data_IF_278992904144
#
_entry.id   IF_278992904144
#
_cell.length_a   1.000
_cell.length_b   1.000
_cell.length_c   1.000
_cell.angle_alpha   90.00
_cell.angle_beta   90.00
_cell.angle_gamma   90.00
#
_symmetry.space_group_name_H-M   'P 1'
#
loop_
_entity.id
_entity.type
_entity.pdbx_description
1 polymer ?
#
# COMPACT_ATOMS: atom_id res chain seq x y z
N UNK A 1 -28.97 7.13 -31.47
CA UNK A 1 -29.22 8.47 -31.50
C UNK A 1 -27.61 9.04 -32.61
N UNK A 2 -28.15 9.68 -33.51
CA UNK A 2 -27.60 9.77 -34.37
C UNK A 2 -26.81 11.92 -34.49
N UNK A 3 -24.97 11.55 -33.95
CA UNK A 3 -24.45 12.75 -34.14
C UNK A 3 -24.38 13.23 -34.98
N UNK A 4 -24.85 14.91 -34.50
CA UNK A 4 -24.37 15.69 -35.40
C UNK A 4 -23.29 15.96 -36.49
N UNK A 5 -23.47 15.95 -37.65
CA UNK A 5 -21.95 16.05 -38.66
C UNK A 5 -22.20 17.69 -39.08
N UNK A 6 -20.91 18.35 -38.15
CA UNK A 6 -20.60 19.92 -38.60
C UNK A 6 -20.00 20.56 -37.68
N UNK A 7 -18.85 20.54 -38.08
CA UNK A 7 -17.89 22.15 -37.99
C UNK A 7 -17.46 22.78 -36.46
N UNK A 8 -17.77 21.88 -35.30
CA UNK A 8 -16.98 22.04 -34.39
C UNK A 8 -16.34 20.96 -33.17
N UNK A 9 -15.11 20.97 -33.35
CA UNK A 9 -14.12 20.31 -32.76
C UNK A 9 -14.14 20.23 -31.21
N UNK A 10 -15.24 19.78 -30.74
CA UNK A 10 -15.78 19.80 -29.61
C UNK A 10 -14.83 18.24 -29.43
N UNK A 11 -13.86 18.24 -28.89
CA UNK A 11 -13.29 17.12 -28.41
C UNK A 11 -13.86 16.58 -27.30
N UNK A 12 -14.72 15.97 -26.96
CA UNK A 12 -15.05 15.47 -25.79
C UNK A 12 -14.27 14.43 -25.63
N UNK A 13 -13.22 15.07 -24.53
CA UNK A 13 -12.20 13.91 -23.97
C UNK A 13 -13.05 12.46 -24.04
N UNK A 14 -12.12 10.84 -23.86
CA UNK A 14 -12.74 9.96 -24.09
C UNK A 14 -12.65 9.55 -22.44
N UNK A 15 -12.42 10.47 -21.82
CA UNK A 15 -12.55 9.70 -20.61
C UNK A 15 -14.10 10.32 -20.06
N UNK A 16 -14.93 11.29 -21.11
CA UNK A 16 -16.34 11.51 -20.35
C UNK A 16 -17.10 10.49 -20.99
N UNK A 17 -16.73 9.75 -21.90
CA UNK A 17 -17.14 8.30 -22.33
C UNK A 17 -16.93 7.19 -21.32
N UNK A 18 -16.44 7.37 -20.77
CA UNK A 18 -16.07 5.83 -19.61
C UNK A 18 -16.93 6.05 -18.80
N UNK A 19 -17.56 7.80 -18.14
CA UNK A 19 -18.23 7.72 -16.57
C UNK A 19 -19.31 7.65 -17.35
N UNK A 20 -19.87 7.56 -18.39
CA UNK A 20 -21.14 7.68 -19.18
C UNK A 20 -21.48 6.13 -19.51
N UNK A 21 -20.56 5.63 -19.65
CA UNK A 21 -20.67 4.11 -19.64
C UNK A 21 -21.17 3.24 -18.64
N UNK A 22 -20.13 3.69 -17.52
CA UNK A 22 -20.29 3.15 -16.19
C UNK A 22 -21.67 3.65 -15.69
N UNK A 23 -21.98 5.05 -15.65
CA UNK A 23 -23.17 5.36 -15.22
C UNK A 23 -24.69 4.72 -15.64
N UNK A 24 -24.55 4.15 -17.08
CA UNK A 24 -25.26 3.28 -17.79
C UNK A 24 -25.38 1.61 -17.37
N UNK A 25 -24.59 1.56 -16.73
CA UNK A 25 -24.58 -0.13 -16.44
C UNK A 25 -24.39 -0.96 -17.31
N UNK A 26 -23.56 -0.93 -18.44
CA UNK A 26 -23.03 -1.73 -19.23
C UNK A 26 -22.04 -2.48 -19.61
N UNK A 27 -21.30 -3.35 -18.56
CA UNK A 27 -20.26 -3.85 -18.51
C UNK A 27 -19.51 -4.25 -19.84
N UNK A 28 -20.67 -4.88 -20.39
CA UNK A 28 -20.11 -5.41 -22.00
C UNK A 28 -20.16 -4.13 -23.11
N UNK A 29 -20.21 -3.49 -22.90
CA UNK A 29 -19.64 -2.50 -23.93
C UNK A 29 -18.41 -1.40 -22.77
N UNK A 30 -18.65 -1.37 -21.73
CA UNK A 30 -17.43 -1.12 -21.02
C UNK A 30 -16.12 -2.08 -21.13
N UNK A 31 -16.30 -3.45 -21.39
CA UNK A 31 -15.24 -4.31 -21.65
C UNK A 31 -14.94 -4.06 -23.50
N UNK A 32 -15.65 -4.00 -24.32
CA UNK A 32 -15.78 -3.42 -25.48
C UNK A 32 -14.72 -2.07 -25.62
N UNK A 33 -15.33 -1.25 -25.41
CA UNK A 33 -14.46 -0.12 -25.43
C UNK A 33 -12.63 0.12 -24.71
N UNK A 34 -12.92 -0.87 -23.60
CA UNK A 34 -11.64 -0.54 -23.12
C UNK A 34 -10.49 -1.77 -23.58
N UNK A 35 -11.55 -2.68 -24.26
CA UNK A 35 -10.68 -4.00 -25.44
C UNK A 35 -9.92 -3.18 -26.71
N UNK A 36 -11.10 -2.12 -26.97
CA UNK A 36 -11.10 -1.82 -28.58
C UNK A 36 -9.80 -0.47 -28.67
N UNK A 37 -9.92 0.37 -27.28
CA UNK A 37 -9.16 1.41 -26.75
C UNK A 37 -8.31 1.56 -26.22
N UNK A 38 -7.41 0.78 -26.43
CA UNK A 38 -6.31 0.10 -24.49
C UNK A 38 -5.69 1.85 -24.80
N UNK A 39 -5.49 1.96 -25.63
CA UNK A 39 -4.09 3.02 -25.84
C UNK A 39 -4.91 4.37 -25.94
N UNK A 40 -5.80 4.82 -25.78
CA UNK A 40 -6.87 5.89 -26.03
C UNK A 40 -7.40 6.32 -25.09
N UNK A 41 -8.23 5.48 -23.90
CA UNK A 41 -8.74 5.98 -22.96
C UNK A 41 -7.62 5.89 -22.02
N UNK A 42 -7.86 6.99 -20.57
CA UNK A 42 -7.41 6.87 -19.60
C UNK A 42 -8.41 6.14 -18.68
N UNK A 43 -8.21 5.11 -18.06
CA UNK A 43 -8.91 4.45 -16.91
C UNK A 43 -9.17 4.74 -15.88
N UNK A 44 -8.59 5.87 -15.33
CA UNK A 44 -8.15 6.24 -14.02
C UNK A 44 -8.45 7.59 -14.06
N UNK A 45 -8.77 8.40 -15.48
CA UNK A 45 -9.68 9.92 -15.44
C UNK A 45 -10.37 9.75 -14.60
N UNK A 46 -10.20 11.24 -13.97
CA UNK A 46 -11.46 11.62 -12.96
C UNK A 46 -12.35 12.87 -13.24
N UNK A 47 -13.68 12.69 -12.71
CA UNK A 47 -14.49 13.86 -12.45
C UNK A 47 -14.23 15.00 -12.17
N UNK A 48 -14.58 16.16 -12.36
CA UNK A 48 -14.61 17.25 -11.48
C UNK A 48 -14.38 17.26 -10.14
N UNK A 49 -15.34 16.12 -9.50
CA UNK A 49 -14.90 15.64 -7.99
C UNK A 49 -13.67 14.67 -7.59
N UNK A 50 -12.87 14.38 -8.34
CA UNK A 50 -12.18 13.23 -8.41
C UNK A 50 -12.12 12.00 -8.40
N UNK A 51 -13.41 11.62 -8.89
CA UNK A 51 -14.13 10.37 -9.12
C UNK A 51 -13.42 9.78 -10.26
N UNK A 52 -13.23 8.28 -10.49
CA UNK A 52 -12.33 7.49 -11.15
C UNK A 52 -14.22 6.82 -11.63
N UNK A 53 -13.78 5.80 -12.58
CA UNK A 53 -14.30 5.07 -12.91
C UNK A 53 -15.20 4.11 -12.41
N UNK A 54 -14.05 3.58 -11.66
CA UNK A 54 -14.70 2.41 -10.46
C UNK A 54 -14.96 3.05 -9.36
N UNK A 55 -14.71 4.24 -8.66
CA UNK A 55 -15.67 4.79 -7.62
C UNK A 55 -17.19 4.94 -8.38
N UNK A 56 -17.68 5.41 -9.54
CA UNK A 56 -18.92 5.21 -9.85
C UNK A 56 -19.47 4.40 -10.11
N UNK A 57 -18.64 2.77 -10.51
CA UNK A 57 -19.36 1.69 -10.46
C UNK A 57 -19.51 1.13 -9.01
N UNK A 58 -18.71 1.41 -8.05
CA UNK A 58 -19.09 0.92 -6.73
C UNK A 58 -20.10 1.90 -6.27
N UNK A 59 -20.42 2.93 -6.31
CA UNK A 59 -21.29 3.98 -6.04
C UNK A 59 -22.75 3.31 -6.46
N UNK A 60 -22.81 2.54 -7.62
CA UNK A 60 -24.01 1.90 -8.41
C UNK A 60 -23.94 0.49 -7.42
N UNK A 61 -23.24 0.07 -6.99
CA UNK A 61 -22.77 -1.56 -6.75
C UNK A 61 -23.15 -2.07 -7.79
N UNK A 62 -22.62 -1.90 -8.91
CA UNK A 62 -22.42 -2.79 -10.50
C UNK A 62 -20.98 -3.56 -10.31
N UNK A 63 -21.20 -4.39 -9.36
CA UNK A 63 -20.08 -5.66 -9.23
C UNK A 63 -18.96 -5.80 -10.95
N UNK A 64 -19.85 -5.72 -11.88
CA UNK A 64 -19.40 -6.55 -13.47
C UNK A 64 -18.71 -4.97 -13.55
N UNK A 65 -19.18 -3.88 -13.77
CA UNK A 65 -18.69 -2.93 -14.23
C UNK A 65 -17.21 -2.56 -13.54
N UNK A 66 -17.51 -3.12 -11.83
CA UNK A 66 -16.17 -3.33 -10.79
C UNK A 66 -14.85 -3.78 -11.74
N UNK A 67 -15.40 -5.19 -11.76
CA UNK A 67 -14.65 -6.38 -12.46
C UNK A 67 -13.92 -5.90 -13.61
N UNK A 68 -15.01 -5.38 -14.54
CA UNK A 68 -14.52 -4.85 -15.97
C UNK A 68 -13.59 -4.08 -15.85
N UNK A 69 -13.95 -2.69 -15.24
CA UNK A 69 -12.37 -1.72 -14.79
C UNK A 69 -10.91 -2.57 -14.21
N UNK A 70 -10.91 -3.12 -13.09
CA UNK A 70 -9.87 -3.66 -12.27
C UNK A 70 -9.25 -4.67 -13.13
N UNK A 71 -9.72 -5.66 -14.01
CA UNK A 71 -9.40 -6.47 -14.91
C UNK A 71 -8.47 -5.75 -15.80
N UNK A 72 -9.03 -4.60 -16.56
CA UNK A 72 -8.54 -3.58 -17.21
C UNK A 72 -7.31 -2.79 -16.80
N UNK A 73 -7.26 -2.75 -15.33
CA UNK A 73 -6.13 -2.22 -15.28
C UNK A 73 -5.77 -0.93 -14.22
N UNK A 74 -7.45 -0.39 -14.18
CA UNK A 74 -7.73 0.67 -13.22
C UNK A 74 -7.50 0.75 -12.23
N UNK A 75 -6.78 1.71 -11.36
CA UNK A 75 -6.22 2.06 -10.00
C UNK A 75 -7.47 2.04 -9.38
N UNK A 76 -7.16 1.05 -8.63
CA UNK A 76 -8.52 0.63 -7.14
C UNK A 76 -7.79 1.84 -6.02
N UNK A 77 -6.90 2.84 -5.74
CA UNK A 77 -6.43 3.24 -5.19
C UNK A 77 -6.18 4.76 -5.45
N UNK A 78 -6.83 5.40 -6.19
CA UNK A 78 -7.07 6.59 -6.61
C UNK A 78 -7.54 7.22 -5.08
N UNK A 79 -7.64 8.52 -5.13
CA UNK A 79 -8.48 9.33 -3.77
C UNK A 79 -9.55 10.24 -4.53
N UNK A 80 -10.44 10.69 -4.48
CA UNK A 80 -11.72 11.48 -4.52
C UNK A 80 -10.74 12.61 -3.51
N UNK A 81 -12.02 14.06 -4.00
CA UNK A 81 -11.41 15.37 -3.50
C UNK A 81 -11.65 15.18 -1.88
N UNK A 82 -12.48 13.75 -1.43
CA UNK A 82 -12.25 14.02 0.23
C UNK A 82 -11.13 13.16 0.81
N UNK A 83 -10.32 12.42 -0.28
CA UNK A 83 -9.27 11.42 0.02
C UNK A 83 -10.22 10.11 0.26
N UNK A 84 -11.27 9.81 -0.42
CA UNK A 84 -12.01 8.73 -0.38
C UNK A 84 -11.63 7.74 -1.25
N UNK A 85 -11.07 6.57 -1.22
CA UNK A 85 -11.14 5.90 -2.45
C UNK A 85 -11.99 4.53 -2.46
N UNK A 86 -12.28 3.84 -3.36
CA UNK A 86 -13.06 3.14 -3.76
C UNK A 86 -13.19 2.54 -2.93
N UNK A 87 -12.08 1.67 -1.96
CA UNK A 87 -12.49 0.79 -1.03
C UNK A 87 -12.90 1.29 0.62
N UNK A 88 -13.18 2.62 0.54
CA UNK A 88 -13.77 3.39 1.60
C UNK A 88 -15.26 3.58 0.88
N UNK A 89 -15.53 3.67 -0.15
CA UNK A 89 -16.66 4.07 -0.35
C UNK A 89 -17.22 2.50 -0.50
N UNK A 90 -16.83 1.68 -0.79
CA UNK A 90 -17.56 0.41 -0.19
C UNK A 90 -17.79 -0.60 0.79
N UNK A 91 -16.53 -0.38 1.50
CA UNK A 91 -16.55 -0.72 3.24
C UNK A 91 -17.92 0.14 3.79
N UNK A 92 -18.14 1.68 3.45
CA UNK A 92 -19.47 2.54 3.93
C UNK A 92 -20.94 1.89 3.22
N UNK A 93 -20.76 1.49 2.34
CA UNK A 93 -21.73 0.77 1.64
C UNK A 93 -22.46 -0.46 2.05
N UNK A 94 -21.39 -1.20 2.85
CA UNK A 94 -21.16 -2.55 3.42
C UNK A 94 -21.02 -3.50 2.10
N UNK A 95 -20.32 -3.22 0.90
CA UNK A 95 -20.57 -4.21 -0.21
C UNK A 95 -19.74 -5.23 0.00
N UNK A 96 -19.87 -6.43 0.68
CA UNK A 96 -18.68 -7.08 1.17
C UNK A 96 -18.07 -7.89 -0.51
N UNK A 97 -19.03 -8.06 -1.22
CA UNK A 97 -18.67 -8.75 -2.35
C UNK A 97 -17.50 -7.53 -3.65
N UNK A 98 -17.93 -6.28 -3.13
CA UNK A 98 -16.97 -4.98 -4.21
C UNK A 98 -15.70 -5.17 -3.19
N UNK A 99 -15.72 -5.10 -2.05
CA UNK A 99 -14.59 -5.00 -0.89
C UNK A 99 -13.80 -6.58 -1.55
N UNK A 100 -14.21 -7.20 -1.44
CA UNK A 100 -13.10 -8.83 -1.78
C UNK A 100 -12.63 -8.16 -3.01
N UNK A 101 -13.40 -8.09 -4.42
CA UNK A 101 -12.59 -8.01 -5.31
C UNK A 101 -11.61 -6.67 -5.52
N UNK A 102 -11.75 -5.71 -4.89
CA UNK A 102 -10.77 -4.68 -4.71
C UNK A 102 -9.51 -5.17 -4.16
N UNK A 103 -9.80 -5.84 -2.81
CA UNK A 103 -8.69 -6.33 -2.54
C UNK A 103 -7.67 -7.39 -2.92
N UNK A 104 -8.17 -8.43 -3.64
CA UNK A 104 -7.66 -9.53 -4.36
C UNK A 104 -7.19 -8.25 -5.68
N UNK A 105 -7.36 -7.09 -6.06
CA UNK A 105 -6.56 -6.49 -6.92
C UNK A 105 -5.74 -5.65 -6.35
N UNK A 106 -5.30 -5.64 -5.21
CA UNK A 106 -4.54 -5.14 -4.54
C UNK A 106 -4.80 -3.34 -3.78
N UNK A 107 -6.23 -2.95 -3.47
CA UNK A 107 -6.38 -2.00 -2.99
C UNK A 107 -5.78 -1.79 -1.65
N UNK A 108 -5.16 -0.81 -1.10
CA UNK A 108 -4.58 -0.80 -0.03
C UNK A 108 -5.36 0.15 1.32
N UNK A 109 -5.68 -0.76 2.16
CA UNK A 109 -6.28 -0.69 3.61
C UNK A 109 -5.64 0.31 4.63
N UNK A 110 -4.36 1.12 4.12
CA UNK A 110 -3.96 1.79 4.77
C UNK A 110 -3.64 3.19 4.00
N UNK A 111 -4.57 3.54 2.99
CA UNK A 111 -5.16 5.11 2.65
C UNK A 111 -6.17 5.65 3.57
N UNK A 112 -5.65 6.88 3.63
CA UNK A 112 -6.52 7.48 4.99
C UNK A 112 -7.33 8.62 4.06
N UNK A 113 -8.71 8.68 4.90
CA UNK A 113 -9.39 10.15 4.06
C UNK A 113 -8.47 11.37 4.33
N UNK A 114 -9.04 12.76 3.97
CA UNK A 114 -8.95 13.58 4.38
C UNK A 114 -8.94 13.97 5.91
N UNK A 115 -10.12 13.17 6.61
CA UNK A 115 -10.67 13.19 7.88
C UNK A 115 -9.65 12.13 8.52
N UNK A 116 -8.69 11.34 7.78
CA UNK A 116 -7.85 10.65 8.68
C UNK A 116 -8.11 9.25 9.26
N UNK A 117 -9.41 8.72 8.34
CA UNK A 117 -10.27 7.44 8.50
C UNK A 117 -9.88 6.45 7.78
N UNK A 118 -10.09 5.33 8.12
CA UNK A 118 -9.46 4.23 7.18
C UNK A 118 -10.94 3.89 6.82
N UNK A 119 -10.73 2.33 5.23
CA UNK A 119 -11.94 2.38 5.16
C UNK A 119 -12.23 1.18 6.20
N UNK A 120 -11.76 0.70 7.49
CA UNK A 120 -12.50 0.15 8.17
C UNK A 120 -12.98 0.89 9.77
N UNK A 121 -12.58 2.31 9.79
CA UNK A 121 -13.36 2.82 10.60
C UNK A 121 -14.58 3.56 9.85
N UNK A 122 -14.94 4.18 8.65
CA UNK A 122 -16.31 3.91 7.94
C UNK A 122 -17.06 2.58 7.71
N UNK A 123 -16.33 1.65 8.10
CA UNK A 123 -17.40 0.59 7.68
C UNK A 123 -18.78 0.60 8.17
N UNK A 124 -20.14 -0.84 6.97
CA UNK A 124 -21.35 0.14 7.60
C UNK A 124 -21.73 -0.71 8.62
N UNK A 125 -20.79 -1.98 9.09
CA UNK A 125 -20.99 -2.68 10.35
C UNK A 125 -20.10 -3.06 10.78
N UNK A 126 -19.82 -3.94 12.43
CA UNK A 126 -19.03 -4.22 12.67
C UNK A 126 -18.24 -5.81 11.94
N UNK A 127 -19.18 -6.30 11.50
CA UNK A 127 -18.57 -7.28 10.31
C UNK A 127 -17.58 -7.00 9.77
N UNK A 128 -17.80 -6.23 9.02
CA UNK A 128 -16.92 -5.47 7.57
C UNK A 128 -15.99 -4.76 8.34
N UNK A 129 -16.04 -4.17 9.31
CA UNK A 129 -14.88 -3.45 10.01
C UNK A 129 -13.83 -4.03 10.49
N UNK A 130 -14.53 -5.64 10.88
CA UNK A 130 -13.49 -6.37 11.61
C UNK A 130 -12.78 -6.65 10.12
N UNK A 131 -13.09 -7.48 9.15
CA UNK A 131 -12.85 -8.11 8.27
C UNK A 131 -11.72 -7.47 7.29
N UNK A 132 -12.10 -6.20 7.44
CA UNK A 132 -10.43 -4.73 7.05
C UNK A 132 -9.50 -4.74 7.81
N UNK A 133 -10.08 -4.81 9.08
CA UNK A 133 -8.86 -4.76 10.05
C UNK A 133 -8.19 -5.99 10.30
N UNK A 134 -8.70 -7.14 10.04
CA UNK A 134 -8.07 -8.65 9.75
C UNK A 134 -7.48 -8.84 8.74
N UNK A 135 -7.69 -7.98 7.39
CA UNK A 135 -6.52 -8.14 6.13
C UNK A 135 -5.87 -6.94 6.54
N UNK A 136 -5.42 -5.89 7.03
CA UNK A 136 -4.79 -4.78 6.89
C UNK A 136 -3.59 -5.89 8.12
N UNK A 137 -4.27 -6.65 8.97
CA UNK A 137 -3.08 -7.12 10.02
C UNK A 137 -2.32 -7.95 9.32
N UNK A 138 -3.24 -8.82 8.40
CA UNK A 138 -2.50 -9.85 7.72
C UNK A 138 -1.46 -9.59 6.34
N UNK A 139 -2.09 -8.12 6.32
CA UNK A 139 -0.74 -7.42 4.80
C UNK A 139 0.54 -7.12 5.49
N UNK A 140 -0.18 -6.39 6.75
CA UNK A 140 1.17 -5.90 7.38
C UNK A 140 2.43 -7.27 7.77
N UNK A 141 1.42 -7.96 8.41
CA UNK A 141 2.34 -9.36 8.52
C UNK A 141 3.25 -10.09 8.02
N UNK A 142 2.46 -10.51 6.18
CA UNK A 142 3.02 -10.76 5.40
C UNK A 142 4.28 -9.02 5.21
N UNK A 143 4.29 -8.48 5.15
CA UNK A 143 5.46 -7.43 4.98
C UNK A 143 5.99 -7.54 5.80
N UNK A 144 6.28 -7.55 7.51
CA UNK A 144 6.05 -8.08 8.18
C UNK A 144 7.88 -9.41 8.12
N UNK A 145 7.06 -10.43 7.53
CA UNK A 145 8.06 -11.98 7.01
C UNK A 145 8.48 -11.54 5.99
N UNK A 146 8.71 -10.56 5.33
CA UNK A 146 9.66 -10.34 3.85
C UNK A 146 10.55 -9.26 4.63
N UNK A 147 10.07 -8.58 5.49
CA UNK A 147 11.32 -7.96 6.36
C UNK A 147 11.94 -8.35 7.48
N UNK A 148 11.77 -9.26 8.06
CA UNK A 148 11.99 -10.41 8.96
C UNK A 148 12.89 -11.52 8.00
N UNK A 149 12.69 -11.56 6.76
CA UNK A 149 13.55 -12.57 5.79
C UNK A 149 14.78 -11.55 5.55
N UNK A 150 14.56 -10.51 4.64
CA UNK A 150 15.53 -9.74 4.61
C UNK A 150 16.65 -9.48 5.48
N UNK A 151 16.28 -8.93 7.13
CA UNK A 151 16.90 -9.04 8.17
C UNK A 151 17.69 -10.03 8.32
N UNK A 152 17.12 -10.96 8.16
CA UNK A 152 17.79 -12.49 8.40
C UNK A 152 18.91 -13.19 7.46
N UNK A 153 18.64 -12.42 6.25
CA UNK A 153 19.78 -12.74 5.08
C UNK A 153 20.63 -12.01 5.36
N UNK A 154 20.75 -10.34 5.92
CA UNK A 154 21.36 -9.47 6.05
C UNK A 154 22.18 -10.31 7.39
N UNK A 155 21.80 -10.67 8.32
CA UNK A 155 22.26 -10.76 9.86
C UNK A 155 23.16 -12.07 9.45
N UNK A 156 22.26 -13.24 8.98
CA UNK A 156 23.35 -14.34 8.24
C UNK A 156 24.47 -13.98 7.74
N UNK A 157 24.38 -13.40 6.60
CA UNK A 157 25.61 -12.52 5.52
C UNK A 157 26.64 -11.94 6.76
N UNK A 158 26.10 -11.44 7.65
CA UNK A 158 27.00 -10.22 8.58
C UNK A 158 28.05 -11.30 9.34
N UNK A 159 27.46 -12.59 9.76
CA UNK A 159 27.70 -13.78 10.16
C UNK A 159 29.01 -14.32 10.43
N UNK A 160 28.52 -14.55 9.07
CA UNK A 160 29.17 -15.26 8.18
C UNK A 160 30.87 -14.21 7.86
N UNK A 161 30.66 -13.12 7.29
CA UNK A 161 31.82 -11.83 7.50
C UNK A 161 32.01 -11.68 8.45
N UNK A 162 31.45 -11.48 9.77
CA UNK A 162 31.78 -11.47 10.83
C UNK A 162 33.20 -12.42 11.71
N UNK A 163 32.21 -14.05 11.09
CA UNK A 163 33.30 -15.08 11.51
C UNK A 163 34.55 -15.00 10.57
N UNK A 164 34.16 -14.88 9.02
CA UNK A 164 35.69 -14.34 8.68
C UNK A 164 36.55 -14.01 8.68
N UNK A 165 36.32 -12.57 9.61
CA UNK A 165 37.06 -11.78 10.12
C UNK A 165 37.44 -11.86 12.39
N UNK A 166 36.86 -12.73 12.73
CA UNK A 166 37.05 -13.10 14.20
C UNK A 166 38.43 -13.13 14.73
N UNK A 167 39.67 -13.72 14.26
CA UNK A 167 41.04 -13.22 14.57
C UNK A 167 41.40 -11.51 14.53
N UNK A 168 40.82 -11.00 13.31
CA UNK A 168 41.22 -9.31 13.02
C UNK A 168 40.20 -8.39 13.81
N UNK A 169 38.76 -8.79 14.20
CA UNK A 169 38.28 -7.64 15.22
C UNK A 169 38.28 -8.06 16.84
N UNK A 170 38.41 -9.11 17.24
CA UNK A 170 38.29 -9.48 18.68
C UNK A 170 36.81 -9.70 18.85
N UNK A 171 36.47 -10.66 20.12
CA UNK A 171 35.13 -11.25 20.75
C UNK A 171 33.87 -10.08 20.44
N UNK A 172 35.22 -8.48 21.32
CA UNK A 172 33.67 -7.85 22.35
C UNK A 172 33.22 -6.67 20.91
N UNK A 173 33.82 -6.84 19.77
CA UNK A 173 33.11 -5.71 18.60
C UNK A 173 31.99 -6.77 17.86
N UNK A 174 32.51 -8.67 17.98
CA UNK A 174 31.41 -9.31 17.56
C UNK A 174 30.03 -9.39 18.43
N UNK A 175 30.56 -9.37 19.99
CA UNK A 175 29.58 -9.48 20.83
C UNK A 175 28.03 -8.32 20.55
N UNK A 176 28.92 -7.18 20.64
CA UNK A 176 28.49 -5.54 20.33
C UNK A 176 27.47 -5.87 18.97
N UNK A 177 28.06 -5.94 17.83
CA UNK A 177 26.82 -6.12 16.80
C UNK A 177 25.62 -6.92 17.46
N UNK A 178 25.95 -8.31 17.64
CA UNK A 178 25.04 -9.13 17.53
C UNK A 178 23.63 -8.96 18.66
N UNK A 179 24.61 -7.84 19.69
CA UNK A 179 23.29 -7.71 20.59
C UNK A 179 22.45 -6.12 19.75
N UNK A 180 22.79 -5.39 19.02
CA UNK A 180 22.67 -4.29 17.84
C UNK A 180 21.11 -5.55 17.16
N UNK A 181 21.66 -6.33 16.47
CA UNK A 181 21.35 -6.98 15.83
C UNK A 181 19.91 -8.20 16.21
N UNK A 182 20.11 -8.35 17.55
CA UNK A 182 19.24 -9.21 18.69
C UNK A 182 18.46 -8.20 18.86
N UNK A 183 18.29 -7.24 18.95
CA UNK A 183 17.68 -5.76 19.76
C UNK A 183 16.82 -5.40 18.74
N UNK A 184 17.17 -4.99 17.01
CA UNK A 184 16.14 -5.17 16.09
C UNK A 184 15.33 -5.86 16.12
N UNK A 185 16.01 -6.96 15.97
CA UNK A 185 14.90 -8.58 15.92
C UNK A 185 13.40 -8.98 17.34
N UNK A 186 13.87 -8.14 18.54
CA UNK A 186 13.23 -8.16 19.47
C UNK A 186 12.16 -6.91 19.48
N UNK A 187 12.66 -5.66 19.17
CA UNK A 187 11.96 -4.55 18.35
C UNK A 187 10.68 -5.01 17.65
N UNK A 188 11.78 -5.55 16.67
CA UNK A 188 10.45 -6.11 15.48
C UNK A 188 9.47 -6.87 16.03
N UNK A 189 9.62 -7.94 16.72
CA UNK A 189 8.41 -8.55 17.45
C UNK A 189 7.87 -7.79 18.66
N UNK A 190 8.04 -6.97 19.37
CA UNK A 190 7.27 -6.03 20.46
C UNK A 190 6.41 -5.29 19.57
N UNK A 191 6.45 -4.68 18.06
CA UNK A 191 6.13 -3.78 17.28
C UNK A 191 4.31 -4.00 17.64
N UNK A 192 3.79 -2.96 17.90
CA UNK A 192 1.95 -3.18 18.60
C UNK A 192 1.31 -2.75 17.12
N UNK A 193 0.13 -3.33 17.00
CA UNK A 193 -0.79 -3.36 15.93
C UNK A 193 -1.10 -2.09 15.30
N UNK A 194 -0.77 -0.79 16.29
CA UNK A 194 -0.78 0.67 16.28
C UNK A 194 0.59 1.22 15.28
N UNK A 195 1.73 0.38 16.01
CA UNK A 195 2.94 0.83 15.63
C UNK A 195 3.01 0.37 13.78
N UNK A 196 2.37 -1.03 13.67
CA UNK A 196 2.42 -1.71 12.42
C UNK A 196 1.43 -0.69 11.10
N UNK A 197 0.47 0.33 12.03
CA UNK A 197 0.09 1.12 10.60
C UNK A 197 1.25 1.77 10.06
N UNK A 198 1.91 2.55 11.21
CA UNK A 198 2.83 3.33 10.73
C UNK A 198 4.06 2.90 9.96
N UNK A 199 4.11 1.01 9.71
CA UNK A 199 5.04 0.92 9.21
C UNK A 199 4.32 0.17 7.80
N UNK A 200 3.47 0.60 6.84
CA UNK A 200 2.99 0.25 5.88
C UNK A 200 2.75 1.89 5.28
N UNK A 201 2.40 2.53 6.24
CA UNK A 201 2.11 4.11 5.67
C UNK A 201 3.41 5.05 5.99
N UNK A 202 4.74 5.80 4.78
CA UNK A 202 5.94 5.82 5.33
C UNK A 202 5.80 7.61 5.60
N UNK A 203 4.59 8.16 5.37
CA UNK A 203 3.87 9.49 5.90
C UNK A 203 3.52 9.46 7.72
N UNK A 204 3.40 8.35 7.84
CA UNK A 204 2.34 8.30 9.39
C UNK A 204 3.48 8.96 10.28
N UNK A 205 2.86 10.15 11.05
CA UNK A 205 3.47 9.97 12.26
C UNK A 205 3.87 8.89 12.96
N UNK A 206 5.38 8.69 13.14
CA UNK A 206 5.92 7.67 14.09
C UNK A 206 6.01 8.51 15.51
N UNK A 207 5.77 7.40 16.35
CA UNK A 207 5.61 7.51 17.79
C UNK A 207 5.87 6.59 18.80
N UNK A 208 6.56 6.62 19.86
CA UNK A 208 6.71 5.47 20.73
C UNK A 208 7.90 3.76 19.97
N UNK A 209 7.34 3.13 20.14
CA UNK A 209 8.20 1.72 19.98
C UNK A 209 8.40 1.29 18.33
N UNK A 210 7.46 2.18 17.27
CA UNK A 210 7.48 1.99 16.03
C UNK A 210 8.95 3.16 15.78
N UNK A 211 9.09 3.98 16.30
CA UNK A 211 10.10 5.07 16.00
C UNK A 211 11.56 4.58 16.41
N UNK A 212 11.54 4.29 17.60
CA UNK A 212 12.66 3.37 18.16
C UNK A 212 13.20 1.97 17.67
N UNK A 213 12.28 1.13 16.94
CA UNK A 213 12.16 0.13 16.03
C UNK A 213 13.49 0.67 14.78
N UNK A 214 12.48 2.12 14.15
CA UNK A 214 13.34 2.46 12.77
C UNK A 214 14.51 2.42 13.02
N UNK A 215 14.95 3.36 14.26
CA UNK A 215 16.16 4.23 14.47
C UNK A 215 17.14 3.14 14.72
N UNK A 216 16.64 1.60 15.38
CA UNK A 216 17.17 0.54 15.71
C UNK A 216 17.91 -0.02 14.14
N UNK A 217 17.07 -0.30 13.61
CA UNK A 217 17.28 -0.49 11.75
C UNK A 217 18.15 -0.25 11.18
N UNK A 218 18.07 1.52 11.04
CA UNK A 218 19.18 2.68 10.66
C UNK A 218 20.49 2.24 10.81
N UNK A 219 20.69 2.35 12.42
CA UNK A 219 21.49 2.00 13.01
C UNK A 219 22.57 0.80 12.33
N UNK A 220 21.63 -0.35 11.93
CA UNK A 220 22.30 -1.86 12.01
C UNK A 220 22.59 -1.61 10.35
N UNK A 221 21.60 -0.98 9.78
CA UNK A 221 22.35 -1.07 8.45
C UNK A 221 23.29 0.65 8.38
N UNK A 222 23.83 1.19 8.65
CA UNK A 222 24.96 2.29 8.76
C UNK A 222 26.46 1.57 9.52
N UNK A 223 26.20 0.54 10.67
CA UNK A 223 26.91 -0.26 11.07
C UNK A 223 27.58 -1.19 10.39
N UNK A 224 26.50 -1.90 9.65
CA UNK A 224 27.15 -3.18 8.81
C UNK A 224 27.74 -2.42 7.38
N UNK A 225 27.50 -1.22 7.26
CA UNK A 225 28.24 -0.47 6.05
C UNK A 225 29.22 -0.38 6.45
N UNK A 226 29.40 0.15 7.56
CA UNK A 226 30.75 0.84 8.42
C UNK A 226 31.96 -0.88 8.14
N UNK A 227 31.15 -1.55 9.28
CA UNK A 227 31.73 -2.91 9.37
C UNK A 227 32.36 -3.54 8.21
N UNK A 228 32.11 -3.09 6.53
CA UNK A 228 32.54 -3.26 5.71
C UNK A 228 34.05 -2.99 5.27
N UNK A 229 33.10 -1.21 5.58
CA UNK A 229 34.25 -0.89 5.00
C UNK A 229 35.82 -0.53 6.08
N UNK A 230 35.38 -1.00 7.64
CA UNK A 230 36.49 -0.33 8.47
C UNK A 230 36.09 -0.92 9.86
N UNK A 231 36.74 -1.04 11.01
CA UNK A 231 36.50 -1.96 12.51
C UNK A 231 36.05 -0.66 13.01
N UNK A 232 35.01 -1.22 13.30
CA UNK A 232 33.99 0.00 14.31
C UNK A 232 34.41 -0.18 16.10
N UNK A 233 34.37 0.87 17.00
CA UNK A 233 34.20 0.44 18.30
C UNK A 233 32.89 1.31 19.03
N UNK A 234 32.84 1.20 20.16
CA UNK A 234 31.73 1.48 20.51
C UNK A 234 31.45 2.83 21.05
N UNK A 235 32.55 3.82 20.71
CA UNK A 235 32.35 5.44 20.27
C UNK A 235 31.45 5.43 19.26
N UNK A 236 31.39 4.66 18.10
CA UNK A 236 30.71 4.91 17.17
C UNK A 236 29.67 5.68 17.16
N UNK A 237 29.70 7.21 16.50
CA UNK A 237 28.21 7.77 16.13
C UNK A 237 28.01 7.58 14.66
N UNK A 238 26.72 7.54 14.45
CA UNK A 238 26.31 7.96 13.11
C UNK A 238 26.14 9.58 12.90
N UNK A 239 26.74 9.91 11.48
CA UNK A 239 26.02 10.90 11.27
C UNK A 239 24.49 11.22 10.98
#
# INVERSE_FOLDING_TARGET
MTYPTEGRKIAFPLDVVLHSVVHEGDAAELGRILTLRRNTVDVDATTHTGLTAVHLAVLQHDVDCVKVLLTHGADCNVPDVNGCTPLHTAAAAGFVDVVGLLLLHGADLSLQTAEGDLPADLAADHDMARLLDGELRAQVQRELLIQRYWLWDKVLSWKDYAWTRLQTWGQETLQFVGDIALNVIRGYRRASVTDRRALVNPAAPRRGSSERFYQLKREFVELNAGCKRRKISRDWNPR
#
